data_IF_775311754964
#
_entry.id   IF_775311754964
#
_cell.length_a   1.000
_cell.length_b   1.000
_cell.length_c   1.000
_cell.angle_alpha   90.00
_cell.angle_beta   90.00
_cell.angle_gamma   90.00
#
_symmetry.space_group_name_H-M   'P 1'
#
loop_
_entity.id
_entity.type
_entity.pdbx_description
1 polymer ?
#
# COMPACT_ATOMS: atom_id res chain seq x y z
N UNK A 1 -12.63 -23.76 10.59
CA UNK A 1 -13.01 -23.47 9.28
C UNK A 1 -12.11 -21.67 9.09
N UNK A 2 -11.34 -21.75 8.19
CA UNK A 2 -10.36 -20.43 7.96
C UNK A 2 -11.40 -19.59 6.77
N UNK A 3 -11.06 -18.32 6.64
CA UNK A 3 -11.73 -17.82 6.08
C UNK A 3 -10.65 -17.10 5.51
N UNK A 4 -10.85 -16.35 4.11
CA UNK A 4 -10.26 -15.82 3.28
C UNK A 4 -11.09 -14.41 2.58
N UNK A 5 -10.45 -13.45 2.67
CA UNK A 5 -11.09 -12.35 1.83
C UNK A 5 -10.98 -12.39 0.68
N UNK A 6 -11.68 -12.32 -1.02
CA UNK A 6 -10.97 -12.60 -2.03
C UNK A 6 -11.82 -11.28 -2.72
N UNK A 7 -10.36 -10.11 -3.05
CA UNK A 7 -10.62 -9.51 -4.33
C UNK A 7 -11.16 -9.76 -5.32
N UNK A 8 -12.33 -9.25 -5.86
CA UNK A 8 -13.03 -9.81 -7.39
C UNK A 8 -12.51 -8.40 -7.90
N UNK A 9 -12.29 -8.78 -9.54
CA UNK A 9 -11.68 -7.05 -10.26
C UNK A 9 -12.55 -7.43 -11.39
N UNK A 10 -13.52 -6.78 -11.94
CA UNK A 10 -14.23 -7.00 -13.26
C UNK A 10 -12.75 -6.79 -14.41
N UNK A 11 -12.63 -7.21 -15.35
CA UNK A 11 -11.39 -6.76 -16.33
C UNK A 11 -12.20 -7.66 -17.98
N UNK A 12 -12.45 -6.44 -19.08
CA UNK A 12 -12.66 -7.20 -20.24
C UNK A 12 -14.08 -7.85 -20.59
N UNK A 13 -15.10 -8.08 -19.56
CA UNK A 13 -16.10 -9.08 -19.34
C UNK A 13 -15.92 -10.05 -18.82
N UNK A 14 -15.18 -9.93 -17.91
CA UNK A 14 -14.35 -11.30 -17.36
C UNK A 14 -14.92 -10.67 -15.76
N UNK A 15 -14.65 -11.63 -14.80
CA UNK A 15 -13.81 -11.45 -13.57
C UNK A 15 -12.63 -12.41 -13.14
N UNK A 16 -11.90 -11.27 -12.38
CA UNK A 16 -10.48 -12.06 -12.03
C UNK A 16 -10.98 -11.98 -10.31
N UNK A 17 -10.37 -12.87 -9.87
CA UNK A 17 -10.42 -13.12 -8.09
C UNK A 17 -8.79 -12.97 -7.71
N UNK A 18 -8.36 -12.55 -6.80
CA UNK A 18 -6.97 -12.88 -5.62
C UNK A 18 -7.13 -12.86 -4.75
N UNK A 19 -7.26 -13.86 -4.00
CA UNK A 19 -7.20 -14.02 -2.93
C UNK A 19 -6.33 -13.44 -1.42
N UNK A 20 -6.67 -12.87 -0.76
CA UNK A 20 -5.67 -12.06 0.06
C UNK A 20 -4.78 -12.76 1.26
N UNK A 21 -3.51 -12.70 0.83
CA UNK A 21 -2.85 -13.44 1.66
C UNK A 21 -2.12 -14.57 1.26
N UNK A 22 -2.79 -14.98 0.00
CA UNK A 22 -2.30 -15.93 -1.09
C UNK A 22 -1.92 -15.54 -2.39
N UNK A 23 -0.76 -14.74 -2.37
CA UNK A 23 -0.51 -13.64 -3.33
C UNK A 23 -0.27 -14.68 -4.91
N UNK A 24 -0.38 -15.68 -4.59
CA UNK A 24 -0.06 -17.01 -6.04
C UNK A 24 -1.75 -17.54 -6.28
N UNK A 25 -2.41 -17.05 -5.85
CA UNK A 25 -3.95 -17.33 -6.14
C UNK A 25 -4.89 -16.49 -6.51
N UNK A 26 -4.41 -16.44 -7.64
CA UNK A 26 -5.38 -15.19 -8.63
C UNK A 26 -5.85 -16.25 -9.88
N UNK A 27 -7.27 -16.16 -9.92
CA UNK A 27 -8.17 -17.24 -11.20
C UNK A 27 -8.96 -16.09 -11.85
N UNK A 28 -9.35 -16.53 -13.41
CA UNK A 28 -10.23 -16.23 -14.30
C UNK A 28 -11.14 -16.94 -14.44
N UNK A 29 -12.82 -16.31 -14.16
CA UNK A 29 -13.73 -16.68 -14.95
C UNK A 29 -14.76 -15.75 -15.69
N UNK A 30 -16.34 -16.21 -16.24
CA UNK A 30 -16.59 -15.32 -17.16
C UNK A 30 -18.03 -14.84 -16.24
N UNK A 31 -18.24 -15.21 -15.05
CA UNK A 31 -19.21 -14.72 -14.06
C UNK A 31 -18.49 -14.68 -12.39
N UNK A 32 -19.40 -13.87 -11.82
CA UNK A 32 -18.43 -13.71 -10.21
C UNK A 32 -18.82 -15.03 -9.38
N UNK A 33 -19.85 -15.87 -9.66
CA UNK A 33 -19.85 -16.85 -8.96
C UNK A 33 -18.67 -17.91 -9.33
N UNK A 34 -18.52 -18.30 -10.61
CA UNK A 34 -17.33 -19.15 -10.81
C UNK A 34 -16.19 -18.96 -10.50
N UNK A 35 -15.62 -17.75 -10.71
CA UNK A 35 -14.58 -17.13 -10.28
C UNK A 35 -14.46 -17.09 -8.77
N UNK A 36 -15.32 -17.46 -7.93
CA UNK A 36 -15.47 -17.27 -6.30
C UNK A 36 -14.96 -19.02 -6.19
N UNK A 37 -15.86 -20.34 -6.53
CA UNK A 37 -15.45 -21.37 -6.54
C UNK A 37 -14.19 -21.78 -7.33
N UNK A 38 -13.75 -21.40 -8.07
CA UNK A 38 -12.55 -21.50 -9.02
C UNK A 38 -11.05 -20.72 -7.45
N UNK A 39 -11.59 -19.72 -7.07
CA UNK A 39 -10.27 -19.09 -6.21
C UNK A 39 -10.75 -20.08 -5.28
N UNK A 40 -11.79 -20.63 -4.49
CA UNK A 40 -11.61 -21.37 -3.37
C UNK A 40 -11.10 -22.92 -3.44
N UNK A 41 -11.52 -23.30 -4.82
CA UNK A 41 -10.68 -24.79 -5.17
C UNK A 41 -9.03 -24.65 -5.49
N UNK A 42 -8.60 -23.50 -6.17
CA UNK A 42 -7.32 -23.02 -5.92
C UNK A 42 -6.71 -22.72 -4.48
N UNK A 43 -7.57 -22.56 -3.93
CA UNK A 43 -7.05 -22.34 -2.14
C UNK A 43 -6.45 -23.37 -1.49
N UNK A 44 -7.71 -24.11 -1.91
CA UNK A 44 -7.66 -25.23 -1.13
C UNK A 44 -6.50 -25.88 -1.37
N UNK A 45 -6.40 -26.91 -2.60
CA UNK A 45 -5.39 -27.47 -3.39
C UNK A 45 -3.74 -27.08 -3.03
N UNK A 46 -3.72 -25.44 -2.75
CA UNK A 46 -2.18 -25.05 -2.49
C UNK A 46 -2.10 -25.22 -0.93
N UNK A 47 -3.11 -24.79 0.02
CA UNK A 47 -3.15 -25.43 1.51
C UNK A 47 -3.01 -26.59 1.56
N UNK A 48 -3.66 -27.25 1.08
CA UNK A 48 -3.35 -28.69 1.05
C UNK A 48 -1.92 -29.44 0.82
N UNK A 49 -0.50 -28.68 0.01
CA UNK A 49 0.16 -29.33 -0.72
C UNK A 49 1.68 -28.03 0.64
N UNK A 50 0.50 -26.81 1.18
CA UNK A 50 1.59 -25.89 1.55
C UNK A 50 1.12 -25.88 3.11
N UNK A 51 2.17 -25.56 3.71
CA UNK A 51 2.24 -24.95 5.27
C UNK A 51 2.30 -23.12 5.18
N UNK A 52 1.17 -22.22 6.24
CA UNK A 52 1.89 -21.22 6.38
C UNK A 52 2.74 -21.03 7.19
N UNK A 53 3.85 -20.68 7.30
CA UNK A 53 4.63 -20.27 9.03
C UNK A 53 4.14 -18.64 8.44
N UNK A 54 4.45 -18.34 10.27
CA UNK A 54 4.91 -16.87 10.32
C UNK A 54 6.05 -16.92 10.73
N UNK A 55 7.08 -15.49 10.06
CA UNK A 55 8.21 -15.28 10.47
C UNK A 55 7.91 -13.79 10.91
N UNK A 56 8.60 -13.28 11.69
CA UNK A 56 8.93 -12.12 12.61
C UNK A 56 10.20 -11.54 11.65
N UNK A 57 10.10 -10.17 11.11
CA UNK A 57 11.07 -9.85 10.84
C UNK A 57 11.87 -8.54 11.30
N UNK A 58 12.76 -8.04 11.59
CA UNK A 58 13.30 -6.59 11.93
C UNK A 58 13.41 -5.53 11.18
N UNK A 59 12.53 -5.15 10.90
CA UNK A 59 12.28 -4.20 10.05
C UNK A 59 12.89 -2.61 9.87
N UNK A 60 13.98 -2.50 9.76
CA UNK A 60 14.74 -1.03 10.18
C UNK A 60 14.01 -0.15 10.20
N UNK A 61 14.00 1.27 11.00
CA UNK A 61 13.12 1.98 10.89
C UNK A 61 13.17 2.66 9.46
N UNK A 62 12.41 3.13 8.95
CA UNK A 62 12.53 4.02 7.39
C UNK A 62 13.56 5.09 7.77
N UNK A 63 14.56 5.33 6.41
CA UNK A 63 15.52 6.13 7.03
C UNK A 63 14.58 7.55 6.98
N UNK A 64 14.97 8.64 7.87
CA UNK A 64 13.96 9.98 7.57
C UNK A 64 14.94 10.43 7.10
N UNK A 65 14.34 10.62 5.63
CA UNK A 65 14.98 12.00 4.78
C UNK A 65 14.92 12.80 5.15
N UNK A 66 14.14 14.07 5.85
CA UNK A 66 13.39 14.90 6.21
C UNK A 66 14.69 15.34 7.50
N UNK A 67 14.62 14.09 8.49
CA UNK A 67 15.98 14.78 9.76
C UNK A 67 17.18 15.11 9.38
N UNK A 68 17.45 15.09 8.06
CA UNK A 68 18.37 15.12 7.56
C UNK A 68 18.42 17.04 7.14
N UNK A 69 17.09 17.49 6.86
CA UNK A 69 16.77 18.73 6.76
C UNK A 69 16.57 19.69 7.63
N UNK A 70 16.45 19.12 9.18
CA UNK A 70 15.72 19.57 10.49
C UNK A 70 16.98 20.58 10.89
N UNK A 71 16.19 22.06 10.90
CA UNK A 71 17.03 23.62 11.03
C UNK A 71 18.10 23.64 10.46
N UNK A 72 17.95 22.95 9.43
CA UNK A 72 19.09 23.63 8.49
C UNK A 72 19.07 25.19 7.85
N UNK A 73 18.44 25.51 8.31
CA UNK A 73 18.20 27.24 8.52
C UNK A 73 18.64 27.91 9.63
N UNK A 74 18.60 27.12 10.38
CA UNK A 74 18.68 27.60 11.68
C UNK A 74 19.92 28.86 11.90
N UNK A 75 19.58 30.05 12.08
CA UNK A 75 20.60 31.30 12.13
C UNK A 75 21.07 31.70 10.86
N UNK A 76 20.67 31.10 9.80
CA UNK A 76 20.61 32.02 8.02
C UNK A 76 20.09 33.17 8.22
N UNK A 77 20.75 34.40 8.17
CA UNK A 77 20.06 35.74 8.46
C UNK A 77 19.19 36.04 7.22
N UNK A 78 19.65 35.62 6.12
CA UNK A 78 19.45 35.85 4.61
C UNK A 78 17.98 34.91 4.39
N UNK A 79 17.72 33.48 4.79
CA UNK A 79 16.79 32.96 5.10
C UNK A 79 15.71 33.75 6.07
N UNK A 80 15.88 34.24 6.86
CA UNK A 80 15.49 35.26 8.06
C UNK A 80 14.41 36.44 7.31
N UNK A 81 15.16 37.04 6.56
CA UNK A 81 15.03 37.91 5.68
C UNK A 81 14.24 37.96 4.67
N UNK A 82 13.92 36.91 3.98
CA UNK A 82 13.47 35.84 3.15
C UNK A 82 11.74 35.77 3.55
N UNK A 83 11.95 35.10 4.57
CA UNK A 83 10.90 35.23 5.14
C UNK A 83 10.55 36.28 5.63
N UNK A 84 10.42 37.50 6.30
CA UNK A 84 10.13 38.47 6.58
C UNK A 84 9.42 39.21 5.38
N UNK A 85 10.10 39.37 4.16
CA UNK A 85 9.17 39.88 2.84
C UNK A 85 8.29 39.18 2.45
N UNK A 86 8.47 37.94 2.79
CA UNK A 86 6.98 37.02 2.21
C UNK A 86 5.90 37.41 2.95
N UNK A 87 5.85 37.49 4.28
CA UNK A 87 5.00 38.05 5.19
C UNK A 87 4.45 39.57 5.19
N UNK A 88 5.23 40.40 4.76
CA UNK A 88 5.21 41.67 4.37
C UNK A 88 4.36 42.17 2.87
N UNK A 89 4.44 41.10 1.81
CA UNK A 89 3.97 40.56 0.87
C UNK A 89 2.35 40.23 1.22
N UNK A 90 2.48 38.82 1.93
CA UNK A 90 0.91 38.51 2.18
C UNK A 90 0.01 39.28 3.09
N UNK A 91 0.74 40.36 3.50
CA UNK A 91 -0.21 41.46 3.99
C UNK A 91 -0.56 42.71 3.58
N UNK A 92 0.06 42.58 2.19
CA UNK A 92 -0.26 44.10 1.54
C UNK A 92 -1.36 43.53 0.35
N UNK A 93 -1.46 42.33 0.53
CA UNK A 93 -2.47 41.49 -0.74
C UNK A 93 -4.01 40.86 0.12
N UNK A 94 -3.96 41.52 1.68
CA UNK A 94 -5.55 41.50 2.44
C UNK A 94 -5.88 42.78 2.50
#
# INVERSE_FOLDING_TARGET
MMNYDVLITPINGHFQATVIGLPNVTVTAHTRQEVIERAKSAAAEILASSELVKIELEVAPPINALAAFGGMWKGNELFAEFISAIQQYRQAEN
#
